data_IF_335571200411
#
_entry.id   IF_335571200411
#
_cell.length_a   1.000
_cell.length_b   1.000
_cell.length_c   1.000
_cell.angle_alpha   90.00
_cell.angle_beta   90.00
_cell.angle_gamma   90.00
#
_symmetry.space_group_name_H-M   'P 1'
#
loop_
_entity.id
_entity.type
_entity.pdbx_description
1 polymer ?
#
# COMPACT_ATOMS: atom_id res chain seq x y z
N UNK A 1 23.21 -27.31 11.38
CA UNK A 1 22.79 -27.02 9.89
C UNK A 1 22.08 -25.74 9.59
N UNK A 2 22.05 -24.84 8.67
CA UNK A 2 21.79 -23.44 8.87
C UNK A 2 20.23 -23.57 8.00
N UNK A 3 19.11 -23.97 7.65
CA UNK A 3 18.04 -23.90 7.25
C UNK A 3 18.39 -22.16 6.78
N UNK A 4 18.99 -21.75 5.30
CA UNK A 4 18.54 -20.82 4.27
C UNK A 4 16.88 -20.74 3.87
N UNK A 5 16.67 -19.41 5.03
CA UNK A 5 15.51 -19.03 4.15
C UNK A 5 15.18 -18.88 3.09
N UNK A 6 14.51 -19.90 2.18
CA UNK A 6 13.83 -19.49 0.42
C UNK A 6 13.84 -17.88 0.43
N UNK A 7 14.67 -17.35 -0.38
CA UNK A 7 14.49 -15.59 -0.99
C UNK A 7 12.80 -16.10 -2.14
N UNK A 8 11.99 -15.39 -1.67
CA UNK A 8 10.57 -15.34 -3.00
C UNK A 8 11.29 -14.56 -3.84
N UNK A 9 12.40 -15.30 -4.93
CA UNK A 9 12.26 -14.50 -6.17
C UNK A 9 11.11 -14.05 -6.89
N UNK A 10 11.35 -13.15 -7.64
CA UNK A 10 9.86 -12.63 -8.63
C UNK A 10 9.42 -13.94 -9.46
N UNK A 11 9.24 -15.41 -9.41
CA UNK A 11 8.91 -16.06 -10.19
C UNK A 11 8.18 -17.65 -9.67
N UNK A 12 8.16 -17.15 -8.19
CA UNK A 12 7.20 -18.21 -7.23
C UNK A 12 5.77 -17.91 -7.40
N UNK A 13 5.11 -18.60 -8.06
CA UNK A 13 3.60 -18.86 -9.05
C UNK A 13 2.72 -18.45 -6.81
N UNK A 14 1.41 -17.56 -7.38
CA UNK A 14 0.81 -16.72 -6.38
C UNK A 14 0.13 -18.42 -5.38
N UNK A 15 0.04 -18.30 -4.03
CA UNK A 15 -0.99 -19.29 -3.25
C UNK A 15 -1.84 -19.54 -4.11
N UNK A 16 -2.73 -20.70 -3.79
CA UNK A 16 -4.12 -21.04 -4.37
C UNK A 16 -5.46 -20.11 -4.20
N UNK A 17 -5.31 -20.27 -2.97
CA UNK A 17 -6.35 -18.47 -2.95
C UNK A 17 -5.74 -17.01 -2.94
N UNK A 18 -4.96 -17.28 -3.67
CA UNK A 18 -4.30 -15.81 -4.53
C UNK A 18 -4.61 -15.74 -6.15
N UNK A 19 -4.44 -14.69 -6.46
CA UNK A 19 -4.06 -14.09 -8.09
C UNK A 19 -2.84 -13.26 -8.12
N UNK A 20 -2.37 -13.14 -8.95
CA UNK A 20 -0.89 -12.49 -8.97
C UNK A 20 -1.57 -11.05 -9.78
N UNK A 21 -1.29 -9.65 -9.87
CA UNK A 21 -1.39 -8.61 -10.61
C UNK A 21 -0.09 -8.29 -10.97
N UNK A 22 0.00 -8.49 -12.42
CA UNK A 22 0.94 -8.38 -13.60
C UNK A 22 0.56 -7.14 -14.36
N UNK A 23 0.66 -5.74 -14.52
CA UNK A 23 0.22 -4.77 -15.58
C UNK A 23 1.26 -4.03 -15.79
N UNK A 24 1.14 -4.15 -16.84
CA UNK A 24 2.50 -3.08 -17.64
C UNK A 24 2.39 -1.57 -17.53
N UNK A 25 3.64 -1.28 -17.02
CA UNK A 25 2.90 0.53 -16.64
C UNK A 25 2.92 1.11 -15.16
N UNK A 26 2.53 -0.28 -14.60
CA UNK A 26 2.21 0.50 -13.00
C UNK A 26 3.73 0.40 -12.44
N UNK A 27 4.77 -0.64 -12.43
CA UNK A 27 5.78 -0.84 -12.02
C UNK A 27 5.81 -1.61 -10.67
N UNK A 28 5.19 -2.53 -10.90
CA UNK A 28 4.67 -3.35 -9.52
C UNK A 28 3.95 -4.47 -10.05
N UNK A 29 4.36 -5.48 -9.12
CA UNK A 29 3.66 -6.86 -9.00
C UNK A 29 2.62 -7.28 -7.44
N UNK A 30 2.02 -7.89 -7.53
CA UNK A 30 1.84 -7.56 -6.33
C UNK A 30 0.28 -9.00 -6.14
N UNK A 31 0.65 -9.87 -5.30
CA UNK A 31 -0.48 -11.06 -5.01
C UNK A 31 -1.52 -10.47 -4.25
N UNK A 32 -2.87 -10.93 -4.24
CA UNK A 32 -4.38 -10.27 -3.92
C UNK A 32 -5.23 -11.28 -3.56
N UNK A 33 -5.96 -11.67 -3.13
CA UNK A 33 -7.07 -12.67 -2.60
C UNK A 33 -7.75 -13.22 -3.95
N UNK A 34 -8.48 -14.25 -4.54
CA UNK A 34 -8.87 -14.12 -5.87
C UNK A 34 -10.35 -13.65 -5.85
N UNK A 35 -11.08 -13.42 -4.53
CA UNK A 35 -12.32 -13.18 -4.29
C UNK A 35 -12.27 -11.43 -4.53
N UNK A 36 -11.31 -11.08 -4.51
CA UNK A 36 -10.85 -9.65 -4.29
C UNK A 36 -11.04 -8.85 -5.59
N UNK A 37 -12.05 -7.48 -5.79
CA UNK A 37 -11.76 -6.88 -7.34
C UNK A 37 -11.04 -6.21 -7.19
N UNK A 38 -10.50 -6.10 -8.42
CA UNK A 38 -9.16 -4.86 -8.94
C UNK A 38 -9.78 -3.87 -9.48
N UNK A 39 -9.86 -2.27 -9.46
CA UNK A 39 -10.04 -1.29 -9.82
C UNK A 39 -8.91 -0.38 -10.18
N UNK A 40 -8.58 0.08 -11.53
CA UNK A 40 -7.69 0.99 -12.04
C UNK A 40 -7.97 2.60 -12.22
N UNK A 41 -8.21 3.06 -11.37
CA UNK A 41 -9.21 4.73 -11.43
C UNK A 41 -8.29 5.45 -12.18
N UNK A 42 -6.68 5.48 -12.11
CA UNK A 42 -5.90 6.34 -12.82
C UNK A 42 -4.64 4.98 -13.57
N UNK A 43 -4.11 5.63 -14.42
CA UNK A 43 -2.74 4.69 -14.93
C UNK A 43 -1.81 4.59 -13.88
N UNK A 44 -1.92 5.11 -12.69
CA UNK A 44 -0.84 5.16 -11.35
C UNK A 44 -1.42 5.19 -10.41
N UNK A 45 -3.25 4.11 -10.54
CA UNK A 45 -3.35 3.64 -8.88
C UNK A 45 -4.45 2.25 -9.69
N UNK A 46 -3.47 1.54 -8.54
CA UNK A 46 -4.01 0.24 -8.54
C UNK A 46 -5.07 0.19 -7.40
N UNK A 47 -6.27 0.12 -7.29
CA UNK A 47 -7.28 -0.68 -5.90
C UNK A 47 -7.88 -1.87 -5.68
N UNK A 48 -7.59 -2.44 -4.85
CA UNK A 48 -7.73 -3.73 -4.27
C UNK A 48 -9.28 -3.98 -3.02
N UNK A 49 -10.13 -4.15 -3.68
CA UNK A 49 -11.14 -4.48 -2.86
C UNK A 49 -11.97 -6.14 -2.50
N UNK A 50 -12.71 -6.15 -1.40
CA UNK A 50 -13.09 -7.25 -0.97
C UNK A 50 -14.47 -7.13 -2.15
N UNK A 51 -15.39 -8.03 -2.28
CA UNK A 51 -16.47 -8.19 -3.10
C UNK A 51 -17.05 -7.07 -2.90
N UNK A 52 -18.74 -6.52 -3.48
CA UNK A 52 -19.63 -5.52 -3.07
C UNK A 52 -20.49 -6.16 -2.41
N UNK A 53 -20.86 -5.69 -1.39
CA UNK A 53 -22.04 -6.21 -0.29
C UNK A 53 -21.22 -7.16 1.02
N UNK A 54 -19.84 -7.53 0.30
CA UNK A 54 -19.53 -8.18 1.54
C UNK A 54 -18.68 -7.27 3.29
N UNK A 55 -18.73 -7.72 3.86
CA UNK A 55 -18.11 -6.85 5.22
C UNK A 55 -16.43 -6.65 4.44
N UNK A 56 -15.61 -7.45 3.68
CA UNK A 56 -14.14 -6.71 2.99
C UNK A 56 -14.46 -5.56 2.11
N UNK A 57 -15.36 -5.08 1.42
CA UNK A 57 -15.60 -4.28 0.53
C UNK A 57 -14.58 -3.22 1.16
N UNK A 58 -15.30 -2.57 1.89
CA UNK A 58 -14.85 -1.05 3.33
C UNK A 58 -13.13 -1.56 3.07
N UNK A 59 -12.66 -2.97 3.55
CA UNK A 59 -11.32 -2.84 3.16
C UNK A 59 -10.55 -3.09 1.78
N UNK A 60 -9.60 -1.63 1.93
CA UNK A 60 -9.06 -1.21 0.46
C UNK A 60 -7.48 -1.73 1.19
N UNK A 61 -6.85 -2.20 -0.05
CA UNK A 61 -5.45 -1.78 -0.61
C UNK A 61 -5.50 -1.56 -1.72
N UNK A 62 -4.48 -0.26 -1.60
CA UNK A 62 -4.07 0.19 -2.44
C UNK A 62 -2.74 0.63 -3.01
N UNK A 63 -2.23 0.67 -4.66
CA UNK A 63 -0.77 1.23 -4.89
C UNK A 63 -1.55 2.46 -5.40
N UNK A 64 -0.07 3.22 -5.53
CA UNK A 64 -0.09 4.63 -5.98
C UNK A 64 1.19 5.14 -6.62
N UNK A 65 1.20 5.40 -7.88
CA UNK A 65 3.15 5.69 -8.40
C UNK A 65 2.76 7.54 -8.46
N UNK A 66 3.69 8.20 -7.36
CA UNK A 66 3.77 10.09 -7.12
C UNK A 66 4.89 9.88 -7.66
N UNK A 67 4.68 11.01 -8.64
CA UNK A 67 6.12 12.59 -8.66
C UNK A 67 5.84 13.44 -8.10
N UNK A 68 6.31 13.82 -6.74
CA UNK A 68 6.25 14.97 -6.04
C UNK A 68 6.98 16.02 -6.91
N UNK A 69 6.61 17.53 -7.35
CA UNK A 69 7.15 18.35 -8.02
C UNK A 69 8.19 18.68 -6.73
N UNK A 70 9.22 19.17 -7.16
CA UNK A 70 10.82 19.64 -7.03
C UNK A 70 11.40 18.27 -6.15
N UNK A 71 11.35 16.90 -5.87
CA UNK A 71 12.17 15.65 -5.86
C UNK A 71 12.95 15.67 -6.67
N UNK A 72 14.29 15.48 -6.25
CA UNK A 72 15.53 15.19 -7.26
C UNK A 72 15.90 14.21 -7.11
N UNK A 73 15.80 13.27 -6.56
CA UNK A 73 16.08 11.79 -6.25
C UNK A 73 15.01 11.22 -5.47
N UNK A 74 15.27 10.05 -5.64
CA UNK A 74 14.16 8.82 -5.31
C UNK A 74 13.98 9.03 -3.76
N UNK A 75 15.20 9.00 -2.65
CA UNK A 75 14.58 9.11 -1.37
C UNK A 75 13.90 10.85 -1.41
N UNK A 76 13.97 11.70 -1.70
CA UNK A 76 13.33 12.75 -1.60
C UNK A 76 11.85 12.92 -2.11
N UNK A 77 11.67 12.15 -3.17
CA UNK A 77 10.13 12.05 -3.65
C UNK A 77 9.53 11.31 -2.41
N UNK A 78 10.09 10.02 -1.74
CA UNK A 78 9.79 9.49 -0.84
C UNK A 78 9.49 9.90 0.55
N UNK A 79 9.90 11.10 1.23
CA UNK A 79 9.75 11.69 2.29
C UNK A 79 8.29 12.90 1.83
N UNK A 80 9.04 13.63 0.49
CA UNK A 80 7.65 14.49 0.10
C UNK A 80 6.48 13.78 -0.10
N UNK A 81 6.62 12.35 -0.47
CA UNK A 81 5.27 11.92 -1.04
C UNK A 81 4.39 11.58 0.62
N UNK A 82 5.04 11.33 1.35
CA UNK A 82 4.62 10.94 2.29
C UNK A 82 3.84 12.19 3.81
N UNK A 83 4.65 13.29 3.92
CA UNK A 83 4.22 14.52 3.86
C UNK A 83 3.02 15.09 3.14
N UNK A 84 3.13 15.10 1.74
CA UNK A 84 1.91 14.57 0.83
C UNK A 84 0.34 14.11 1.39
N UNK A 85 0.65 12.83 1.82
CA UNK A 85 -0.10 11.92 1.75
C UNK A 85 -0.91 12.34 3.34
N UNK A 86 0.07 12.58 4.25
CA UNK A 86 0.10 13.26 5.39
C UNK A 86 -1.27 14.22 5.52
N UNK A 87 -0.56 15.21 4.64
CA UNK A 87 -1.55 16.49 4.95
C UNK A 87 -2.74 16.52 4.25
N UNK A 88 -2.80 15.77 2.69
CA UNK A 88 -3.88 15.06 2.20
C UNK A 88 -5.08 14.82 3.24
N UNK A 89 -4.80 13.65 4.06
CA UNK A 89 -5.54 13.21 5.08
C UNK A 89 -6.16 14.24 6.31
N UNK A 90 -4.76 15.02 6.53
CA UNK A 90 -5.46 16.18 7.45
C UNK A 90 -6.18 17.13 6.89
N UNK A 91 -6.12 17.61 5.68
CA UNK A 91 -6.90 18.13 5.57
C UNK A 91 -8.66 17.75 4.33
N UNK A 92 -8.56 16.05 4.15
CA UNK A 92 -9.56 15.66 3.51
C UNK A 92 -10.41 14.68 4.50
N UNK A 93 -10.36 14.91 5.91
CA UNK A 93 -10.68 13.68 6.73
C UNK A 93 -10.65 14.68 8.40
N UNK A 94 -11.42 14.13 9.46
CA UNK A 94 -11.97 14.64 10.42
C UNK A 94 -11.18 13.96 11.64
N UNK A 95 -10.61 14.69 12.73
CA UNK A 95 -10.08 13.91 13.82
C UNK A 95 -8.90 13.12 13.20
N UNK A 96 -8.46 13.13 12.23
CA UNK A 96 -7.10 12.20 11.83
C UNK A 96 -6.15 12.24 13.26
N UNK A 97 -5.17 11.44 13.73
CA UNK A 97 -4.35 11.19 14.42
C UNK A 97 -3.56 9.74 13.97
N UNK A 98 -2.11 10.27 13.55
CA UNK A 98 -1.20 8.88 13.90
C UNK A 98 -1.09 8.16 15.30
N UNK A 99 -1.22 7.01 14.66
CA UNK A 99 -1.19 6.35 15.68
C UNK A 99 0.22 5.08 15.78
N UNK A 100 0.95 5.67 15.06
CA UNK A 100 2.31 4.92 14.60
C UNK A 100 3.53 5.30 13.82
N UNK A 101 4.43 5.56 13.55
CA UNK A 101 5.65 5.45 12.46
C UNK A 101 6.96 4.84 12.12
N UNK A 102 7.31 5.17 10.99
CA UNK A 102 8.39 4.54 11.43
C UNK A 102 9.18 4.45 10.02
N UNK A 103 10.96 4.13 9.76
CA UNK A 103 11.52 3.78 9.03
C UNK A 103 11.66 2.37 8.66
N UNK A 104 11.82 2.31 6.98
CA UNK A 104 11.88 0.54 6.83
C UNK A 104 13.10 0.34 7.26
N UNK A 105 13.63 -0.79 7.54
CA UNK A 105 14.94 -1.14 7.68
C UNK A 105 16.41 -1.18 6.67
N UNK A 106 15.15 -1.39 5.36
CA UNK A 106 16.02 -1.41 4.37
C UNK A 106 15.60 -0.96 3.21
N UNK A 107 14.84 0.01 3.42
CA UNK A 107 14.66 1.21 2.39
C UNK A 107 14.85 2.71 2.74
N UNK A 108 14.74 3.72 1.95
CA UNK A 108 14.77 5.04 2.50
C UNK A 108 13.74 5.31 2.99
N UNK A 109 12.19 4.01 2.37
CA UNK A 109 11.58 4.62 2.57
C UNK A 109 10.60 4.81 4.13
N UNK A 110 9.44 4.62 4.28
CA UNK A 110 8.56 5.06 5.63
C UNK A 110 7.42 4.24 5.77
N UNK A 111 6.48 4.36 6.68
CA UNK A 111 5.27 3.51 7.09
C UNK A 111 4.91 4.30 8.17
N UNK A 112 3.19 4.25 8.14
CA UNK A 112 2.56 5.09 9.10
C UNK A 112 0.87 4.30 9.28
N UNK A 113 0.72 4.48 10.16
CA UNK A 113 -0.51 4.20 10.75
C UNK A 113 -1.12 5.83 11.15
N UNK A 114 -2.52 5.63 10.73
CA UNK A 114 -3.24 6.69 10.93
C UNK A 114 -4.66 6.28 11.19
N UNK A 115 -5.61 7.08 11.80
CA UNK A 115 -7.17 6.68 12.45
C UNK A 115 -7.39 8.02 12.11
N UNK A 116 -8.71 8.31 11.64
CA UNK A 116 -9.55 9.54 11.22
C UNK A 116 -10.69 9.12 10.84
N UNK A 117 -11.50 10.08 10.29
CA UNK A 117 -13.27 10.44 10.27
C UNK A 117 -13.07 10.85 9.39
N UNK A 118 -14.16 9.45 8.25
CA UNK A 118 -14.82 9.86 6.52
C UNK A 118 -16.16 9.50 6.84
N UNK A 119 -16.74 10.63 6.42
CA UNK A 119 -18.26 10.30 5.83
C UNK A 119 -19.03 9.67 6.83
N UNK A 120 -18.62 10.33 8.49
CA UNK A 120 -19.20 9.71 9.45
C UNK A 120 -18.65 8.38 10.11
N UNK A 121 -17.50 7.49 9.48
CA UNK A 121 -17.30 6.23 10.05
C UNK A 121 -15.53 6.79 10.64
N UNK A 122 -14.97 5.84 11.07
CA UNK A 122 -14.14 5.90 11.59
C UNK A 122 -13.31 5.19 11.15
N UNK A 123 -12.08 5.26 10.04
CA UNK A 123 -11.21 4.53 9.52
C UNK A 123 -9.65 4.32 10.26
N UNK A 124 -8.82 3.52 9.79
CA UNK A 124 -7.60 3.35 10.08
C UNK A 124 -7.00 2.97 8.65
N UNK A 125 -5.94 3.71 8.75
CA UNK A 125 -4.94 3.39 7.11
C UNK A 125 -3.68 3.60 7.75
N UNK A 126 -3.23 1.65 7.07
CA UNK A 126 -1.95 1.57 7.37
C UNK A 126 -0.96 2.34 5.66
N UNK A 127 -0.11 2.91 5.38
CA UNK A 127 0.49 2.99 4.73
C UNK A 127 2.52 2.98 4.97
N UNK A 128 2.75 2.52 3.48
CA UNK A 128 4.12 1.90 3.34
C UNK A 128 4.67 2.78 2.08
N UNK A 129 5.48 3.94 2.05
CA UNK A 129 5.85 4.33 1.21
C UNK A 129 7.70 4.44 1.24
N UNK A 130 8.12 3.76 -0.70
CA UNK A 130 8.87 3.81 -0.99
C UNK A 130 9.41 4.45 -1.79
N UNK A 131 10.37 4.66 -2.38
CA UNK A 131 11.15 5.09 -3.42
C UNK A 131 11.32 4.32 -4.38
N UNK A 132 11.32 4.93 -5.79
CA UNK A 132 11.64 3.81 -7.10
C UNK A 132 13.41 4.16 -7.03
N UNK A 133 14.02 2.81 -7.13
CA UNK A 133 15.40 2.98 -7.30
C UNK A 133 16.50 4.16 -8.22
N UNK A 134 15.61 4.37 -9.27
CA UNK A 134 15.70 5.24 -10.15
C UNK A 134 14.67 6.58 -10.71
N UNK A 135 15.39 7.52 -10.97
CA UNK A 135 14.09 8.87 -10.72
C UNK A 135 13.37 9.61 -9.59
N UNK A 136 12.57 9.88 -9.61
CA UNK A 136 11.87 10.67 -8.63
C UNK A 136 10.44 10.45 -8.34
N UNK A 137 10.15 9.39 -8.15
CA UNK A 137 8.71 8.34 -8.27
C UNK A 137 9.01 8.09 -7.02
N UNK A 138 7.69 7.67 -6.35
CA UNK A 138 7.63 7.68 -4.91
C UNK A 138 6.33 6.58 -5.02
N UNK A 139 6.79 5.46 -4.72
CA UNK A 139 5.86 4.33 -4.36
C UNK A 139 4.54 4.12 -3.36
N UNK A 140 3.27 4.29 -3.45
CA UNK A 140 2.78 4.47 -2.30
C UNK A 140 2.07 3.08 -2.26
N UNK A 141 2.33 2.62 -1.03
CA UNK A 141 0.96 1.12 -0.67
C UNK A 141 0.42 1.84 0.76
N UNK A 142 -1.00 1.34 0.11
CA UNK A 142 -1.63 1.77 1.71
C UNK A 142 -2.92 0.92 2.20
N UNK A 143 -3.13 0.36 3.57
CA UNK A 143 -4.22 -0.15 3.57
C UNK A 143 -5.16 0.53 4.44
N UNK A 144 -6.15 0.31 4.21
CA UNK A 144 -7.61 1.28 5.01
C UNK A 144 -8.52 0.45 4.64
N UNK A 145 -9.16 0.54 6.22
CA UNK A 145 -10.52 -0.90 6.92
C UNK A 145 -11.45 0.30 7.89
N UNK A 146 -12.36 0.14 8.15
CA UNK A 146 -13.08 0.43 9.03
C UNK A 146 -12.68 0.03 10.40
N UNK A 147 -12.56 1.19 11.32
CA UNK A 147 -11.78 1.00 12.57
C UNK A 147 -12.04 -0.38 13.38
N UNK A 148 -13.63 -0.60 13.23
CA UNK A 148 -14.01 -2.39 13.86
C UNK A 148 -13.21 -3.45 12.93
N UNK A 149 -13.02 -3.55 11.47
CA UNK A 149 -12.52 -4.33 10.93
C UNK A 149 -11.25 -4.24 10.59
N UNK A 150 -10.46 -3.39 10.86
CA UNK A 150 -8.63 -3.19 10.44
C UNK A 150 -8.27 -4.27 10.66
N UNK A 151 -7.72 -4.69 12.19
CA UNK A 151 -7.03 -5.69 12.65
C UNK A 151 -7.63 -7.08 11.69
N UNK A 152 -8.79 -7.44 11.43
CA UNK A 152 -9.25 -8.74 10.96
C UNK A 152 -8.53 -8.77 9.65
N UNK A 153 -8.48 -7.79 9.19
CA UNK A 153 -8.19 -7.61 7.49
C UNK A 153 -6.82 -7.53 7.07
N UNK A 154 -5.95 -6.90 8.52
CA UNK A 154 -4.72 -6.72 8.48
C UNK A 154 -3.52 -7.94 7.50
N UNK A 155 -4.01 -9.02 8.24
CA UNK A 155 -2.92 -10.39 8.37
C UNK A 155 -3.34 -10.38 6.51
N UNK A 156 -4.40 -10.24 5.60
CA UNK A 156 -4.54 -10.33 4.25
C UNK A 156 -4.20 -9.24 4.00
N UNK A 157 -3.96 -7.77 4.28
CA UNK A 157 -3.33 -6.76 3.93
C UNK A 157 -1.58 -7.12 3.68
N UNK A 158 -1.15 -7.67 4.96
CA UNK A 158 0.48 -7.77 5.19
C UNK A 158 0.73 -9.02 4.40
N UNK A 159 -0.11 -10.13 4.22
CA UNK A 159 -0.16 -10.70 3.05
C UNK A 159 0.45 -10.50 1.61
N UNK A 160 -0.01 -9.23 1.31
CA UNK A 160 -0.38 -8.46 -0.24
C UNK A 160 0.71 -7.78 0.19
N UNK A 161 1.26 -6.92 1.34
CA UNK A 161 2.76 -6.27 1.31
C UNK A 161 3.76 -6.74 0.97
N UNK A 162 3.33 -8.19 1.94
CA UNK A 162 4.73 -9.18 1.62
C UNK A 162 5.32 -9.69 0.28
N UNK A 163 4.34 -9.52 -0.83
CA UNK A 163 4.14 -10.14 -2.07
C UNK A 163 4.53 -8.76 -3.32
N UNK A 164 4.52 -7.58 -2.36
CA UNK A 164 4.56 -6.62 -3.38
C UNK A 164 5.90 -6.26 -3.72
N UNK A 165 6.46 -6.33 -5.08
CA UNK A 165 7.79 -5.89 -5.50
C UNK A 165 7.48 -5.57 -6.44
N UNK A 166 8.23 -4.46 -6.42
CA UNK A 166 8.84 -3.01 -7.46
C UNK A 166 9.65 -3.59 -8.94
N UNK A 167 9.24 -3.43 -10.08
CA UNK A 167 9.68 -3.62 -11.20
C UNK A 167 10.15 -2.82 -11.80
N UNK A 168 11.44 -3.25 -12.00
CA UNK A 168 12.32 -1.40 -12.76
C UNK A 168 11.32 -1.62 -14.45
#
# INVERSE_FOLDING_TARGET
>A
MAAGRPEPGPSAAPPPDMKRFVEPGYGFLMDYPKQWTVSKPTAFTATFSGPEGAASHDAVVSVQNVNPAGARTGDESAVMATADLLKALEAGTRGMTVLGEGKLAESPGSQFIARYEYSGKAYRKWAVVVPRPEGTIAHIWSFTAPEGSFDSYRPVAESMLRSWTLTQ
#
